data_IF_136959362540
#
_entry.id   IF_136959362540
#
_cell.length_a   1.000
_cell.length_b   1.000
_cell.length_c   1.000
_cell.angle_alpha   90.00
_cell.angle_beta   90.00
_cell.angle_gamma   90.00
#
_symmetry.space_group_name_H-M   'P 1'
#
loop_
_entity.id
_entity.type
_entity.pdbx_description
1 polymer ?
#
# COMPACT_ATOMS: atom_id res chain seq x y z
N UNK A 1 -0.53 -12.48 14.73
CA UNK A 1 -2.58 -12.77 15.43
C UNK A 1 -2.83 -12.35 13.86
N UNK A 2 -3.78 -13.14 13.22
CA UNK A 2 -5.02 -12.97 12.36
C UNK A 2 -6.39 -12.79 12.75
N UNK A 3 -7.12 -11.71 12.63
CA UNK A 3 -8.38 -11.51 12.69
C UNK A 3 -9.11 -11.28 11.78
N UNK A 4 -10.16 -12.41 11.71
CA UNK A 4 -11.00 -12.54 9.94
C UNK A 4 -11.87 -10.84 10.00
N UNK A 5 -12.48 -10.65 11.05
CA UNK A 5 -13.42 -9.49 11.13
C UNK A 5 -13.70 -8.69 12.13
N UNK A 6 -12.96 -7.52 12.18
CA UNK A 6 -13.26 -6.47 13.21
C UNK A 6 -14.01 -5.00 13.03
N UNK A 7 -14.84 -4.68 13.48
CA UNK A 7 -15.13 -3.82 13.64
C UNK A 7 -13.83 -2.93 14.37
N UNK A 8 -14.07 -1.19 13.27
CA UNK A 8 -12.28 -0.40 13.77
C UNK A 8 -12.64 0.48 15.28
N UNK A 9 -13.24 0.09 15.91
CA UNK A 9 -13.51 0.70 17.42
C UNK A 9 -12.83 -0.84 18.27
N UNK A 10 -13.41 -1.94 17.86
CA UNK A 10 -12.66 -2.89 18.28
C UNK A 10 -11.25 -3.34 18.03
N UNK A 11 -10.93 -3.53 16.69
CA UNK A 11 -9.32 -3.28 16.46
C UNK A 11 -8.89 -2.23 17.17
N UNK A 12 -9.03 -0.83 17.57
CA UNK A 12 -8.48 0.28 18.39
C UNK A 12 -8.19 -0.61 20.07
N UNK A 13 -9.68 -1.20 20.42
CA UNK A 13 -9.79 -1.88 21.63
C UNK A 13 -8.45 -3.15 21.86
N UNK A 14 -8.71 -3.49 21.13
CA UNK A 14 -7.73 -4.64 20.40
C UNK A 14 -6.11 -4.28 20.69
N UNK A 15 -5.71 -3.09 20.28
CA UNK A 15 -4.27 -2.23 20.25
C UNK A 15 -4.25 -1.84 21.65
N UNK A 16 -5.08 -1.36 22.14
CA UNK A 16 -5.08 -0.90 23.57
C UNK A 16 -4.75 -2.08 24.03
N UNK A 17 -5.53 -3.37 24.26
CA UNK A 17 -5.42 -4.48 25.38
C UNK A 17 -3.89 -5.19 24.65
N UNK A 18 -3.29 -5.19 23.83
CA UNK A 18 -2.02 -5.77 23.15
C UNK A 18 -0.60 -4.89 23.63
N UNK A 19 -1.49 -3.81 23.85
CA UNK A 19 0.19 -3.06 24.39
C UNK A 19 -0.32 -2.74 25.68
N UNK A 20 -1.29 -2.99 26.78
CA UNK A 20 -1.52 -3.21 27.82
C UNK A 20 -0.74 -4.44 28.55
N UNK A 21 -0.25 -5.73 27.48
CA UNK A 21 0.11 -6.81 27.58
C UNK A 21 1.59 -6.92 27.50
N UNK A 22 2.21 -5.96 26.85
CA UNK A 22 3.34 -5.72 26.65
C UNK A 22 3.59 -6.49 25.35
N UNK A 23 2.86 -6.73 24.36
CA UNK A 23 2.92 -7.68 23.27
C UNK A 23 3.75 -6.56 22.09
N UNK A 24 4.01 -5.25 22.13
CA UNK A 24 4.04 -4.42 21.41
C UNK A 24 5.42 -4.74 20.98
N UNK A 25 6.33 -5.38 21.98
CA UNK A 25 7.85 -5.24 21.79
C UNK A 25 8.45 -7.15 21.13
N UNK A 26 6.89 -8.08 21.05
CA UNK A 26 7.12 -9.31 20.44
C UNK A 26 6.25 -9.83 19.48
N UNK A 27 5.03 -8.85 19.24
CA UNK A 27 4.58 -9.12 17.81
C UNK A 27 5.04 -8.54 16.28
N UNK A 28 5.47 -9.64 15.34
CA UNK A 28 5.65 -9.51 14.69
C UNK A 28 4.87 -9.26 13.14
N UNK A 29 3.33 -9.66 13.50
CA UNK A 29 2.68 -9.83 12.47
C UNK A 29 1.26 -9.86 12.99
N UNK A 30 0.89 -8.75 12.74
CA UNK A 30 -1.00 -7.66 12.60
C UNK A 30 -1.41 -7.76 11.31
N UNK A 31 -2.68 -8.73 11.18
CA UNK A 31 -3.86 -9.23 10.19
C UNK A 31 -5.04 -8.47 10.86
N UNK A 32 -5.71 -7.25 10.01
CA UNK A 32 -7.13 -7.06 10.34
C UNK A 32 -7.94 -6.91 9.65
N UNK A 33 -8.93 -7.43 8.67
CA UNK A 33 -9.46 -6.94 8.02
C UNK A 33 -10.95 -6.20 8.35
N UNK A 34 -11.83 -5.43 7.58
CA UNK A 34 -12.99 -5.04 8.30
C UNK A 34 -13.85 -4.90 6.85
N UNK A 35 -14.85 -5.59 7.31
CA UNK A 35 -16.21 -5.33 6.28
C UNK A 35 -17.06 -4.74 6.89
N UNK A 36 -17.30 -3.94 8.06
CA UNK A 36 -17.83 -3.20 8.90
C UNK A 36 -18.43 -1.70 7.62
N UNK A 37 -19.84 -1.75 7.54
CA UNK A 37 -20.59 -0.08 7.22
C UNK A 37 -20.89 0.32 8.73
N UNK A 38 -19.59 1.22 8.97
CA UNK A 38 -19.60 1.94 10.22
C UNK A 38 -19.37 3.50 9.40
N UNK A 39 -20.37 4.25 9.09
CA UNK A 39 -20.71 5.42 8.92
C UNK A 39 -20.13 6.33 9.74
N UNK A 40 -19.24 6.09 10.04
CA UNK A 40 -18.52 7.06 11.04
C UNK A 40 -17.56 8.00 10.27
N UNK A 41 -16.60 8.82 11.14
CA UNK A 41 -15.73 9.91 10.44
C UNK A 41 -14.68 9.51 9.68
N UNK A 42 -13.71 9.47 8.92
CA UNK A 42 -11.98 8.89 8.91
C UNK A 42 -11.53 8.94 9.78
N UNK A 43 -11.03 8.28 11.04
CA UNK A 43 -10.32 8.33 12.09
C UNK A 43 -8.76 7.82 11.75
N UNK A 44 -8.37 8.91 11.60
CA UNK A 44 -6.52 8.50 11.33
C UNK A 44 -6.18 8.19 12.62
N UNK A 45 -6.85 8.02 13.88
CA UNK A 45 -6.06 7.46 14.79
C UNK A 45 -5.64 5.89 14.74
N UNK A 46 -6.49 5.51 13.84
CA UNK A 46 -6.41 3.58 13.93
C UNK A 46 -4.72 3.50 13.46
N UNK A 47 -4.08 4.14 12.82
CA UNK A 47 -2.75 3.78 12.46
C UNK A 47 -1.92 4.18 13.72
N UNK A 48 -2.28 5.35 14.22
CA UNK A 48 -1.38 5.40 15.23
C UNK A 48 -1.18 4.44 16.05
N UNK A 49 -2.55 3.63 16.64
CA UNK A 49 -2.26 2.76 17.47
C UNK A 49 -1.14 1.63 17.91
N UNK A 50 -0.76 1.73 16.43
CA UNK A 50 0.09 0.57 15.79
C UNK A 50 1.27 1.02 15.94
N UNK A 51 1.54 2.53 16.32
CA UNK A 51 3.30 3.14 16.58
C UNK A 51 4.46 2.37 17.48
N UNK A 52 3.28 1.78 18.30
CA UNK A 52 4.28 1.42 19.61
C UNK A 52 4.75 -0.55 19.22
N UNK A 53 3.51 -0.96 18.25
CA UNK A 53 4.91 -1.91 17.60
C UNK A 53 5.99 -2.16 16.87
N UNK A 54 7.25 -1.99 17.71
CA UNK A 54 8.06 -1.36 16.86
C UNK A 54 8.78 -2.82 16.19
N UNK A 55 8.47 -4.52 16.85
CA UNK A 55 8.76 -5.33 16.46
C UNK A 55 7.97 -6.07 14.97
N UNK A 56 7.38 -5.33 14.09
CA UNK A 56 6.29 -5.64 12.99
C UNK A 56 7.18 -5.57 12.37
N UNK A 57 6.92 -6.85 11.12
CA UNK A 57 7.09 -7.15 10.28
C UNK A 57 6.41 -7.55 8.90
N UNK A 58 5.29 -7.68 9.70
CA UNK A 58 3.76 -7.98 8.55
C UNK A 58 2.78 -7.06 9.39
N UNK A 59 2.28 -5.98 8.61
CA UNK A 59 1.07 -5.20 9.20
C UNK A 59 0.17 -5.60 7.59
N UNK A 60 -1.58 -5.55 8.10
CA UNK A 60 -2.19 -5.86 6.93
C UNK A 60 -3.66 -4.92 7.71
N UNK A 61 -3.72 -3.67 7.37
CA UNK A 61 -5.08 -3.09 7.33
C UNK A 61 -6.07 -3.07 6.01
N UNK A 62 -7.25 -3.91 6.35
CA UNK A 62 -8.04 -3.78 5.44
C UNK A 62 -9.41 -3.30 5.27
N UNK A 63 -9.87 -2.04 4.85
CA UNK A 63 -11.09 -1.70 5.41
C UNK A 63 -11.62 -1.56 4.64
N UNK A 64 -12.59 -2.02 4.19
CA UNK A 64 -13.44 -2.15 2.94
C UNK A 64 -14.90 -0.37 3.00
N UNK A 65 -15.02 -0.37 3.96
CA UNK A 65 -15.88 0.62 4.39
C UNK A 65 -15.59 1.61 5.63
N UNK A 66 -14.43 2.21 5.61
CA UNK A 66 -13.74 2.70 6.29
C UNK A 66 -12.40 3.61 5.92
N UNK A 67 -12.96 5.21 6.08
CA UNK A 67 -11.55 5.68 4.89
C UNK A 67 -10.59 6.18 6.60
N UNK A 68 -9.29 6.09 6.45
CA UNK A 68 -8.43 6.19 7.08
C UNK A 68 -7.69 7.34 6.07
N UNK A 69 -7.86 8.97 6.57
CA UNK A 69 -6.75 10.07 6.10
C UNK A 69 -5.03 9.38 6.04
N UNK A 70 -4.62 8.94 5.43
CA UNK A 70 -3.40 8.47 4.99
C UNK A 70 -2.81 9.94 4.56
N UNK A 71 -1.62 10.88 4.81
CA UNK A 71 -1.35 11.81 4.03
C UNK A 71 0.12 11.34 3.98
N UNK A 72 1.38 12.01 3.88
CA UNK A 72 2.91 12.29 3.92
C UNK A 72 2.95 12.23 4.97
N UNK A 73 2.52 12.84 5.88
CA UNK A 73 3.58 13.32 7.48
C UNK A 73 3.09 11.97 8.06
N UNK A 74 1.65 11.50 8.14
CA UNK A 74 1.27 10.35 8.78
C UNK A 74 1.91 8.99 8.38
N UNK A 75 2.35 8.99 6.90
CA UNK A 75 2.92 7.84 6.77
C UNK A 75 4.20 7.35 6.86
N UNK A 76 5.03 9.05 7.21
CA UNK A 76 6.77 8.76 7.25
C UNK A 76 6.39 8.44 8.58
N UNK A 77 6.07 8.97 9.67
CA UNK A 77 5.49 8.58 11.11
C UNK A 77 5.30 7.21 11.22
N UNK A 78 4.87 6.44 10.59
CA UNK A 78 4.41 5.18 10.57
C UNK A 78 5.54 4.47 10.30
N UNK A 79 6.43 4.51 9.36
CA UNK A 79 7.35 3.95 8.90
C UNK A 79 8.62 4.15 9.63
N UNK A 80 8.64 5.24 10.32
CA UNK A 80 9.80 5.62 10.91
C UNK A 80 9.27 4.61 12.62
N UNK A 81 8.34 4.40 12.83
CA UNK A 81 8.32 3.26 13.86
C UNK A 81 7.69 2.24 13.84
N UNK A 82 8.07 1.52 12.38
CA UNK A 82 7.93 0.01 11.98
C UNK A 82 9.62 -0.12 11.16
N UNK A 83 10.55 0.09 11.65
CA UNK A 83 12.00 -0.03 10.92
C UNK A 83 12.13 -1.30 10.28
N UNK A 84 11.75 -2.24 10.99
CA UNK A 84 11.55 -4.07 10.91
C UNK A 84 10.16 -4.95 9.55
N UNK A 85 9.43 -3.42 9.34
CA UNK A 85 8.46 -4.23 8.40
C UNK A 85 8.83 -4.71 7.16
N UNK A 86 8.40 -6.10 7.06
CA UNK A 86 8.29 -6.59 5.38
C UNK A 86 7.24 -6.29 4.69
N UNK A 87 6.25 -6.48 5.07
CA UNK A 87 5.21 -6.52 4.17
C UNK A 87 3.93 -5.22 4.80
N UNK A 88 3.43 -4.30 4.07
CA UNK A 88 2.75 -3.42 4.35
C UNK A 88 1.30 -3.75 3.95
N UNK A 89 0.32 -3.73 3.82
CA UNK A 89 -0.80 -3.14 3.50
C UNK A 89 -1.60 -2.32 4.24
N UNK A 90 -2.26 -0.98 3.49
CA UNK A 90 -2.60 -0.60 4.44
C UNK A 90 -4.20 0.31 3.30
N UNK A 91 -4.92 -0.89 3.34
CA UNK A 91 -5.98 0.03 2.01
C UNK A 91 -7.50 0.21 2.97
N UNK A 92 -7.97 1.60 2.48
CA UNK A 92 -9.60 1.72 2.70
C UNK A 92 -10.00 1.95 1.15
N UNK A 93 -11.50 1.15 1.06
CA UNK A 93 -11.83 1.09 -0.39
C UNK A 93 -12.23 2.52 -0.92
N UNK A 94 -12.91 3.11 0.38
CA UNK A 94 -13.35 4.62 0.06
C UNK A 94 -12.92 5.94 -0.20
N UNK A 95 -11.18 5.06 0.42
CA UNK A 95 -10.37 6.05 0.98
C UNK A 95 -10.27 7.14 -0.59
N UNK A 96 -9.65 8.33 -0.12
CA UNK A 96 -9.30 9.45 -1.22
C UNK A 96 -7.74 8.73 -1.48
N UNK A 97 -6.66 9.13 -1.92
CA UNK A 97 -5.34 9.16 -2.12
C UNK A 97 -5.24 10.53 -1.77
N UNK A 98 -4.07 10.27 -0.65
CA UNK A 98 -3.75 11.76 -0.09
C UNK A 98 -1.77 11.62 -0.62
N UNK A 99 -1.46 10.09 -0.21
CA UNK A 99 0.08 10.05 0.00
C UNK A 99 0.42 10.41 -1.29
N UNK A 100 1.44 11.21 -1.87
CA UNK A 100 2.01 11.97 -3.03
C UNK A 100 3.14 10.49 -3.37
N UNK A 101 3.78 10.70 -4.42
CA UNK A 101 4.86 9.52 -5.26
C UNK A 101 6.17 10.39 -3.87
N UNK A 102 6.60 11.86 -3.85
CA UNK A 102 7.51 12.37 -2.73
C UNK A 102 7.03 11.88 -1.39
N UNK A 103 6.11 11.83 -1.27
CA UNK A 103 5.58 11.08 0.22
C UNK A 103 6.08 9.74 0.37
N UNK A 104 5.50 9.02 -0.47
CA UNK A 104 6.35 7.80 -0.72
C UNK A 104 7.57 7.28 -0.15
N UNK A 105 8.48 7.99 -1.12
CA UNK A 105 9.72 8.02 -1.20
C UNK A 105 10.74 8.90 -0.39
N UNK A 106 9.82 9.55 0.22
CA UNK A 106 10.63 10.01 1.49
C UNK A 106 10.35 8.70 2.70
N UNK A 107 9.24 8.18 2.82
CA UNK A 107 8.88 7.55 3.61
C UNK A 107 9.85 6.56 3.83
N UNK A 108 9.90 5.69 2.73
CA UNK A 108 11.05 4.29 2.48
C UNK A 108 11.82 4.28 2.86
N UNK A 109 13.01 4.94 3.02
CA UNK A 109 13.95 5.18 3.31
C UNK A 109 14.39 4.37 5.12
N UNK A 110 13.11 4.82 5.59
CA UNK A 110 12.87 4.13 7.36
C UNK A 110 12.82 2.77 7.33
N UNK A 111 12.09 1.97 6.03
CA UNK A 111 12.03 0.56 6.17
C UNK A 111 12.71 -0.42 5.04
N UNK A 112 14.07 -0.30 5.44
CA UNK A 112 15.03 -0.83 4.36
C UNK A 112 15.13 -2.38 3.91
N UNK A 113 13.51 -2.58 5.01
CA UNK A 113 13.61 -4.60 4.52
C UNK A 113 12.42 -4.38 4.38
N UNK A 114 11.73 -3.66 3.53
CA UNK A 114 10.46 -3.85 3.35
C UNK A 114 10.52 -4.65 1.38
N UNK A 115 9.51 -5.58 1.64
CA UNK A 115 9.61 -6.52 0.55
C UNK A 115 7.87 -6.42 -0.47
N UNK A 116 6.95 -6.04 0.03
CA UNK A 116 5.78 -5.77 0.02
C UNK A 116 5.43 -4.71 0.50
N UNK A 117 4.42 -3.99 -0.25
CA UNK A 117 3.92 -2.63 0.01
C UNK A 117 2.29 -2.73 -0.93
N UNK A 118 1.29 -2.28 -0.37
CA UNK A 118 0.20 -2.37 -1.00
C UNK A 118 -0.71 -1.23 -0.12
N UNK A 119 -0.72 -0.28 -1.20
CA UNK A 119 -1.58 1.14 -0.48
C UNK A 119 -2.37 2.21 -1.51
N UNK A 120 -3.17 3.00 -1.33
CA UNK A 120 -3.18 4.17 -2.13
C UNK A 120 -2.33 5.07 -2.41
N UNK A 121 -1.80 5.77 -3.41
CA UNK A 121 -0.96 7.05 -3.65
C UNK A 121 -1.79 7.46 -4.59
N UNK A 122 -1.98 9.15 -4.67
CA UNK A 122 -2.12 10.13 -5.78
C UNK A 122 -0.80 9.65 -6.85
N UNK A 123 -1.48 9.14 -7.88
CA UNK A 123 -0.73 9.12 -8.84
C UNK A 123 -1.22 9.71 -10.06
N UNK A 124 -2.07 10.82 -9.67
CA UNK A 124 -2.57 11.74 -10.71
C UNK A 124 -1.52 13.04 -10.58
N UNK A 125 -0.70 13.01 -9.00
CA UNK A 125 -0.10 14.80 -8.60
C UNK A 125 1.33 13.59 -8.80
N UNK A 126 2.08 13.93 -9.93
CA UNK A 126 3.07 13.89 -10.31
C UNK A 126 4.34 15.10 -9.54
N UNK A 127 4.75 14.66 -8.28
CA UNK A 127 5.33 15.67 -7.43
C UNK A 127 7.17 15.42 -7.17
N UNK A 128 7.17 14.51 -7.94
CA UNK A 128 8.62 14.19 -8.13
C UNK A 128 9.26 13.76 -9.19
N UNK A 129 10.94 14.16 -9.83
CA UNK A 129 10.83 13.85 -10.90
C UNK A 129 12.37 12.83 -10.40
N UNK A 130 11.86 11.66 -11.01
CA UNK A 130 12.80 10.40 -10.81
C UNK A 130 14.45 10.43 -10.76
N UNK A 131 14.73 11.52 -12.11
CA UNK A 131 16.56 11.82 -12.65
C UNK A 131 17.00 12.27 -11.23
N UNK A 132 15.67 13.77 -10.62
CA UNK A 132 16.84 14.56 -9.75
C UNK A 132 17.08 13.55 -8.43
N UNK A 133 16.44 12.44 -8.44
CA UNK A 133 16.11 11.62 -6.79
C UNK A 133 17.64 10.82 -6.52
N UNK A 134 17.74 10.71 -6.05
CA UNK A 134 19.43 9.43 -6.16
C UNK A 134 19.33 8.48 -5.22
N UNK A 135 17.42 8.18 -4.22
CA UNK A 135 17.29 7.29 -3.81
C UNK A 135 16.88 5.71 -4.62
N UNK A 136 17.46 4.42 -4.51
CA UNK A 136 16.88 3.60 -4.93
C UNK A 136 16.44 2.56 -3.71
N UNK A 137 14.87 1.67 -3.63
CA UNK A 137 14.79 1.32 -2.86
C UNK A 137 14.73 -0.54 -3.42
N UNK A 138 15.98 -0.88 -3.02
CA UNK A 138 15.77 -2.01 -3.99
C UNK A 138 16.09 -3.70 -3.45
N UNK A 139 15.08 -3.42 -2.11
CA UNK A 139 14.50 -5.04 -1.34
C UNK A 139 12.79 -4.96 -2.03
N UNK A 140 12.47 -4.09 -2.39
CA UNK A 140 10.77 -4.38 -2.29
C UNK A 140 10.63 -4.74 -4.00
N UNK A 141 9.97 -5.82 -3.61
CA UNK A 141 9.53 -7.23 -4.81
C UNK A 141 8.57 -7.52 -5.44
N UNK A 142 7.28 -6.57 -4.06
CA UNK A 142 5.65 -6.65 -4.62
C UNK A 142 5.65 -4.89 -4.01
N UNK A 143 4.83 -4.30 -5.17
CA UNK A 143 4.35 -3.66 -5.54
C UNK A 143 2.73 -3.34 -5.85
N UNK A 144 1.48 -2.83 -5.29
CA UNK A 144 0.41 -2.96 -5.38
C UNK A 144 -0.06 -1.10 -5.03
N UNK A 145 -1.04 -1.07 -6.62
CA UNK A 145 -1.27 0.18 -6.40
C UNK A 145 -2.31 0.19 -7.04
N UNK A 146 -2.65 -0.53 -7.79
CA UNK A 146 -3.92 -1.33 -8.56
C UNK A 146 -5.53 -0.21 -8.16
N UNK A 147 -5.25 0.27 -6.85
CA UNK A 147 -6.72 1.02 -6.59
C UNK A 147 -6.53 2.65 -6.76
N UNK A 148 -5.22 2.81 -7.15
CA UNK A 148 -4.85 4.23 -7.29
C UNK A 148 -5.40 4.86 -8.65
N UNK A 149 -5.71 6.29 -8.69
CA UNK A 149 -6.03 6.63 -9.93
C UNK A 149 -5.00 7.41 -10.52
N UNK A 150 -4.60 7.14 -11.94
CA UNK A 150 -3.25 7.23 -12.96
C UNK A 150 -3.76 8.30 -13.99
N UNK A 151 -2.95 9.51 -13.87
CA UNK A 151 -3.22 10.47 -14.90
C UNK A 151 -2.65 10.24 -15.98
N UNK A 152 -0.66 9.53 -15.98
CA UNK A 152 0.22 9.58 -17.08
C UNK A 152 0.73 8.13 -16.47
N UNK A 153 0.28 7.29 -17.01
CA UNK A 153 0.80 5.89 -16.84
C UNK A 153 2.51 5.84 -17.25
N UNK A 154 2.97 6.68 -18.47
CA UNK A 154 4.42 6.73 -18.71
C UNK A 154 5.23 7.05 -17.73
N UNK A 155 4.76 8.27 -17.26
CA UNK A 155 5.00 9.12 -16.20
C UNK A 155 5.66 8.33 -14.96
N UNK A 156 4.64 7.39 -14.75
CA UNK A 156 4.12 6.48 -13.38
C UNK A 156 5.34 5.34 -13.70
N UNK A 157 5.40 4.57 -14.64
CA UNK A 157 5.90 3.49 -15.15
C UNK A 157 7.47 4.28 -14.96
N UNK A 158 8.17 5.04 -15.15
CA UNK A 158 9.61 5.77 -15.09
C UNK A 158 10.01 6.26 -13.85
N UNK A 159 9.12 6.28 -13.23
CA UNK A 159 9.10 6.96 -11.60
C UNK A 159 9.48 5.18 -10.73
N UNK A 160 8.80 4.31 -10.94
CA UNK A 160 8.47 3.07 -10.78
C UNK A 160 10.22 2.40 -10.64
N UNK A 161 9.82 2.52 -12.27
CA UNK A 161 11.32 1.98 -12.76
C UNK A 161 12.86 2.69 -12.13
N UNK A 162 13.06 4.12 -11.81
CA UNK A 162 14.12 4.39 -11.68
C UNK A 162 13.92 4.22 -9.88
N UNK A 163 13.27 4.49 -9.53
CA UNK A 163 13.29 4.24 -7.49
C UNK A 163 12.98 2.99 -7.16
N UNK A 164 12.36 2.02 -8.01
CA UNK A 164 11.91 0.65 -7.18
C UNK A 164 12.70 -0.49 -8.72
N UNK A 165 14.36 -0.62 -8.87
CA UNK A 165 14.67 -1.28 -9.66
C UNK A 165 14.23 -2.79 -9.30
N UNK A 166 13.23 -2.90 -8.17
CA UNK A 166 12.85 -5.01 -8.03
C UNK A 166 11.82 -5.03 -9.00
N UNK A 167 10.88 -3.70 -8.73
CA UNK A 167 9.52 -3.98 -9.03
C UNK A 167 9.14 -4.12 -10.65
N UNK A 168 9.08 -5.45 -11.03
CA UNK A 168 8.67 -6.01 -12.56
C UNK A 168 7.12 -5.49 -12.80
N UNK A 169 6.17 -5.86 -11.82
CA UNK A 169 4.61 -5.49 -11.99
C UNK A 169 4.32 -4.97 -11.31
N UNK A 170 3.24 -3.75 -11.04
CA UNK A 170 2.48 -3.55 -10.30
C UNK A 170 1.39 -4.50 -9.96
N UNK A 171 0.76 -5.69 -9.12
CA UNK A 171 -0.12 -6.48 -9.16
C UNK A 171 -1.13 -5.99 -8.85
N UNK A 172 -2.55 -6.44 -8.83
CA UNK A 172 -3.82 -6.37 -8.14
C UNK A 172 -3.58 -7.98 -7.59
N UNK A 173 -3.23 -8.08 -5.99
CA UNK A 173 -3.39 -8.80 -5.05
C UNK A 173 -5.29 -9.31 -5.16
N UNK A 174 -6.18 -9.15 -6.28
CA UNK A 174 -6.95 -9.51 -6.26
C UNK A 174 -7.67 -10.88 -5.74
N UNK A 175 -8.01 -11.00 -4.27
CA UNK A 175 -8.23 -12.53 -4.70
C UNK A 175 -9.72 -13.06 -5.48
N UNK A 176 -8.90 -14.22 -5.92
CA UNK A 176 -10.26 -14.83 -6.82
C UNK A 176 -11.42 -14.75 -6.02
N UNK A 177 -11.40 -14.71 -5.38
CA UNK A 177 -13.04 -15.01 -4.36
C UNK A 177 -13.77 -13.56 -4.03
N UNK A 178 -12.88 -12.44 -4.53
CA UNK A 178 -13.58 -10.80 -4.17
C UNK A 178 -14.45 -10.28 -5.35
N UNK A 179 -15.18 -10.88 -5.53
CA UNK A 179 -16.23 -10.61 -6.78
C UNK A 179 -16.82 -9.42 -7.07
N UNK A 180 -16.57 -8.09 -6.05
CA UNK A 180 -16.84 -7.13 -6.36
C UNK A 180 -16.06 -6.31 -7.42
N UNK A 181 -17.27 -6.23 -8.43
CA UNK A 181 -16.72 -5.35 -9.70
C UNK A 181 -16.68 -3.65 -9.71
N UNK A 182 -15.63 -3.46 -8.69
CA UNK A 182 -15.49 -1.72 -8.82
C UNK A 182 -13.79 -1.45 -9.94
N UNK A 183 -13.51 -2.34 -10.40
CA UNK A 183 -11.81 -2.57 -10.74
C UNK A 183 -11.97 -1.96 -12.28
N UNK A 184 -12.86 -1.75 -13.29
CA UNK A 184 -12.88 -1.68 -14.77
C UNK A 184 -11.92 -0.36 -14.90
N UNK A 185 -11.82 0.62 -13.77
CA UNK A 185 -11.01 1.96 -15.07
C UNK A 185 -10.08 1.89 -14.54
N UNK A 186 -9.52 1.43 -13.09
CA UNK A 186 -8.19 1.43 -12.42
C UNK A 186 -7.11 0.33 -13.17
N UNK A 187 -8.04 -0.42 -13.16
CA UNK A 187 -6.91 -2.13 -14.06
C UNK A 187 -6.48 -1.04 -15.38
N UNK A 188 -7.21 -0.60 -16.13
CA UNK A 188 -7.13 -0.29 -17.42
C UNK A 188 -5.35 0.41 -17.94
N UNK A 189 -5.30 1.60 -16.81
CA UNK A 189 -4.19 2.58 -16.59
C UNK A 189 -3.00 1.71 -16.26
N UNK A 190 -3.26 0.67 -15.16
CA UNK A 190 -2.29 -0.09 -14.41
C UNK A 190 -1.34 -0.93 -15.34
N UNK A 191 -2.44 -1.56 -16.18
CA UNK A 191 -2.32 -2.19 -17.49
C UNK A 191 -1.14 -1.26 -18.59
N UNK A 192 -1.48 0.30 -18.53
CA UNK A 192 -0.53 0.76 -19.57
C UNK A 192 0.70 0.92 -18.74
N UNK A 193 0.54 1.45 -16.66
CA UNK A 193 1.79 1.53 -16.23
C UNK A 193 2.63 0.49 -16.46
N UNK A 194 2.31 -1.11 -16.72
CA UNK A 194 3.00 -2.03 -16.47
C UNK A 194 3.42 -2.34 -18.17
N UNK A 195 2.70 -2.41 -18.98
CA UNK A 195 3.63 -2.28 -20.53
C UNK A 195 4.44 -1.30 -20.70
N UNK A 196 4.27 -0.13 -20.07
CA UNK A 196 5.76 0.70 -20.03
C UNK A 196 7.12 0.02 -19.20
N UNK A 197 6.90 -0.32 -17.75
CA UNK A 197 7.24 -1.25 -17.27
C UNK A 197 8.35 -2.53 -18.31
N UNK A 198 7.25 -3.15 -18.37
CA UNK A 198 7.99 -4.16 -19.56
C UNK A 198 8.94 -3.49 -20.26
N UNK A 199 8.69 -2.74 -21.49
CA UNK A 199 9.13 -1.75 -22.65
C UNK A 199 10.30 -1.69 -21.89
N UNK A 200 10.72 -0.39 -20.74
CA UNK A 200 12.25 -0.40 -19.59
C UNK A 200 12.77 -1.46 -19.04
N UNK A 201 12.14 -2.55 -18.73
CA UNK A 201 12.70 -3.49 -18.83
C UNK A 201 13.51 -4.35 -19.44
N UNK A 202 12.83 -4.01 -21.03
CA UNK A 202 13.74 -4.50 -22.33
C UNK A 202 12.70 -6.13 -22.36
N UNK A 203 11.59 -6.16 -21.92
CA UNK A 203 10.48 -7.13 -22.33
C UNK A 203 9.57 -6.89 -23.23
N UNK A 204 9.56 -7.86 -24.25
CA UNK A 204 8.27 -7.41 -25.28
C UNK A 204 6.77 -7.39 -24.77
N UNK A 205 6.47 -6.75 -24.85
CA UNK A 205 4.84 -6.41 -24.17
C UNK A 205 3.72 -7.49 -24.42
N UNK A 206 3.65 -8.70 -23.06
CA UNK A 206 2.97 -9.64 -23.01
C UNK A 206 1.61 -9.06 -23.62
N UNK A 207 0.96 -9.68 -25.03
CA UNK A 207 -0.30 -9.78 -25.72
C UNK A 207 -1.20 -9.93 -24.91
N UNK A 208 -2.25 -9.35 -23.76
CA UNK A 208 -2.93 -9.72 -23.27
C UNK A 208 -4.34 -10.58 -24.33
N UNK A 209 -4.00 -11.78 -24.65
CA UNK A 209 -4.98 -12.55 -24.81
C UNK A 209 -6.16 -13.27 -23.66
N UNK A 210 -7.03 -12.28 -23.27
CA UNK A 210 -8.70 -12.74 -22.44
C UNK A 210 -9.34 -13.63 -24.32
N UNK A 211 -8.67 -14.42 -24.30
CA UNK A 211 -9.71 -15.70 -24.88
C UNK A 211 -11.02 -15.66 -24.15
N UNK A 212 -11.91 -15.01 -24.09
CA UNK A 212 -13.33 -15.60 -23.51
C UNK A 212 -13.61 -16.73 -24.10
N UNK A 213 -13.75 -17.72 -22.62
CA UNK A 213 -14.86 -19.05 -22.98
C UNK A 213 -15.64 -18.68 -21.71
#
# INVERSE_FOLDING_TARGET
>A
MKVSVLPLAEAEQLCRALSQCKANQSLKRIDIISHGSTSGEPSSTVITQFFCFTQLRTLQLDFFHCCFNLDNDLLLEAMESWPHIRSLKLVGLDAIPIVTFRGLFTALPQCPNLLSLDMLVDAVRIDIDPTAESFQHTTLESLNLTRSPVADAEAVARIIFSMLPRIEHVYDQRDPFETWDIGGQFDEQWDKVNKHLDLLNGREPQSSEFEMY
#
